data_IF_601192563909
#
_entry.id   IF_601192563909
#
_cell.length_a   1.000
_cell.length_b   1.000
_cell.length_c   1.000
_cell.angle_alpha   90.00
_cell.angle_beta   90.00
_cell.angle_gamma   90.00
#
_symmetry.space_group_name_H-M   'P 1'
#
loop_
_entity.id
_entity.type
_entity.pdbx_description
1 polymer ?
#
# COMPACT_ATOMS: atom_id res chain seq x y z
N UNK A 1 3.22 17.38 -32.04
CA UNK A 1 1.98 17.14 -31.19
C UNK A 1 2.31 17.18 -29.44
N UNK A 2 1.81 17.54 -28.42
CA UNK A 2 2.63 17.13 -27.33
C UNK A 2 1.45 16.01 -26.58
N UNK A 3 1.59 15.06 -25.99
CA UNK A 3 1.35 14.79 -25.32
C UNK A 3 0.31 15.08 -24.30
N UNK A 4 -0.78 14.35 -23.71
CA UNK A 4 -1.81 15.22 -23.08
C UNK A 4 -1.67 14.46 -21.87
N UNK A 5 -1.39 14.72 -20.77
CA UNK A 5 -1.23 13.90 -19.26
C UNK A 5 -2.40 14.29 -18.40
N UNK A 6 -3.41 13.95 -17.83
CA UNK A 6 -4.14 13.61 -16.81
C UNK A 6 -3.52 13.58 -15.46
N UNK A 7 -4.05 14.45 -14.44
CA UNK A 7 -3.38 14.36 -13.54
C UNK A 7 -4.63 14.22 -12.20
N UNK A 8 -5.50 13.40 -11.84
CA UNK A 8 -6.26 13.49 -10.68
C UNK A 8 -6.00 13.06 -9.47
N UNK A 9 -5.16 12.51 -8.78
CA UNK A 9 -4.01 12.38 -7.84
C UNK A 9 -2.91 13.23 -7.24
N UNK A 10 -2.79 13.53 -6.16
CA UNK A 10 -1.56 14.39 -5.95
C UNK A 10 -0.42 13.84 -6.08
N UNK A 11 0.89 13.84 -6.94
CA UNK A 11 2.39 13.77 -6.75
C UNK A 11 2.84 14.16 -6.16
N UNK A 12 4.78 14.06 -6.43
CA UNK A 12 5.56 14.86 -5.82
C UNK A 12 5.91 16.35 -6.63
N UNK A 13 6.26 17.49 -6.48
CA UNK A 13 7.01 18.22 -7.06
C UNK A 13 7.58 17.67 -8.01
N UNK A 14 8.78 16.80 -7.75
CA UNK A 14 9.94 16.47 -8.76
C UNK A 14 8.90 15.64 -9.99
N UNK A 15 8.10 15.20 -9.26
CA UNK A 15 7.17 13.82 -10.15
C UNK A 15 6.37 14.63 -11.15
N UNK A 16 5.86 15.86 -10.86
CA UNK A 16 5.09 17.00 -11.85
C UNK A 16 6.16 17.78 -12.50
N UNK A 17 7.65 18.18 -12.28
CA UNK A 17 8.65 18.39 -12.51
C UNK A 17 8.96 18.02 -13.78
N UNK A 18 8.74 16.47 -14.15
CA UNK A 18 9.25 15.33 -14.87
C UNK A 18 8.26 16.02 -16.08
N UNK A 19 6.91 15.75 -15.65
CA UNK A 19 6.34 16.27 -16.98
C UNK A 19 6.31 17.58 -17.71
N UNK A 20 6.53 18.79 -16.99
CA UNK A 20 7.00 20.08 -17.34
C UNK A 20 7.97 20.34 -17.99
N UNK A 21 9.20 19.59 -17.30
CA UNK A 21 10.64 19.67 -18.07
C UNK A 21 10.33 18.63 -19.52
N UNK A 22 9.81 17.51 -19.79
CA UNK A 22 9.49 16.92 -21.48
C UNK A 22 8.35 17.25 -21.46
N UNK A 23 7.79 18.52 -22.02
CA UNK A 23 7.25 18.86 -23.01
C UNK A 23 6.00 17.94 -23.14
N UNK A 24 5.08 17.62 -21.89
CA UNK A 24 3.99 17.03 -21.71
C UNK A 24 2.46 18.22 -21.46
N UNK A 25 1.45 18.03 -22.03
CA UNK A 25 0.35 19.03 -21.74
C UNK A 25 -0.26 18.68 -20.51
N UNK A 26 -0.27 19.21 -19.13
CA UNK A 26 -0.85 18.78 -18.19
C UNK A 26 -2.13 19.16 -18.23
N UNK A 27 -2.95 17.94 -17.88
CA UNK A 27 -4.66 18.58 -17.26
C UNK A 27 -4.45 18.17 -15.78
N UNK A 28 -4.58 19.28 -15.47
CA UNK A 28 -4.86 19.04 -13.94
C UNK A 28 -6.27 18.88 -13.21
N UNK A 29 -6.62 18.05 -12.37
CA UNK A 29 -8.00 17.27 -11.94
C UNK A 29 -7.82 17.11 -10.63
N UNK A 30 -7.08 17.25 -9.96
CA UNK A 30 -6.70 16.81 -8.50
C UNK A 30 -8.01 17.25 -7.77
N UNK A 31 -8.61 18.48 -7.70
CA UNK A 31 -9.41 19.18 -7.06
C UNK A 31 -11.14 18.83 -7.48
N UNK A 32 -10.70 18.38 -8.87
CA UNK A 32 -12.24 18.40 -10.03
C UNK A 32 -11.97 16.48 -10.37
N UNK A 33 -11.47 15.57 -9.64
CA UNK A 33 -11.48 14.34 -10.23
C UNK A 33 -12.54 13.30 -10.95
N UNK A 34 -14.07 13.95 -10.40
CA UNK A 34 -15.43 13.96 -10.34
C UNK A 34 -16.19 13.72 -11.93
N UNK A 35 -15.24 15.15 -12.41
CA UNK A 35 -16.18 15.69 -13.98
C UNK A 35 -14.71 16.02 -15.19
N UNK A 36 -14.83 14.58 -15.61
CA UNK A 36 -13.92 14.38 -16.44
C UNK A 36 -14.37 13.94 -18.31
N UNK A 37 -15.71 14.29 -18.44
CA UNK A 37 -15.93 14.41 -19.85
C UNK A 37 -15.91 15.11 -20.59
N UNK A 38 -15.58 16.38 -20.15
CA UNK A 38 -14.55 17.35 -21.00
C UNK A 38 -13.00 17.10 -21.61
N UNK A 39 -12.04 16.57 -21.08
CA UNK A 39 -10.84 15.54 -21.22
C UNK A 39 -10.87 14.68 -21.49
N UNK A 40 -11.52 13.50 -21.10
CA UNK A 40 -11.32 12.07 -21.14
C UNK A 40 -10.79 11.26 -22.27
N UNK A 41 -11.77 11.83 -23.51
CA UNK A 41 -11.60 11.09 -24.72
C UNK A 41 -10.53 11.97 -25.53
N UNK A 42 -9.45 12.82 -24.90
CA UNK A 42 -8.56 13.43 -25.97
C UNK A 42 -7.49 13.42 -24.50
N UNK A 43 -6.99 12.66 -23.94
CA UNK A 43 -5.99 12.49 -22.85
C UNK A 43 -5.01 11.27 -23.17
N UNK A 44 -3.87 11.16 -23.54
CA UNK A 44 -3.14 10.22 -24.12
C UNK A 44 -2.72 9.13 -22.75
N UNK A 45 -2.62 10.24 -21.67
CA UNK A 45 -1.83 9.12 -20.36
C UNK A 45 -2.81 10.16 -19.24
N UNK A 46 -2.81 8.75 -18.25
CA UNK A 46 -3.51 9.12 -16.94
C UNK A 46 -2.74 9.17 -15.98
N UNK A 47 -2.57 9.83 -14.65
CA UNK A 47 -1.98 9.19 -13.72
C UNK A 47 -2.55 9.76 -12.65
N UNK A 48 -2.41 8.63 -11.90
CA UNK A 48 -3.39 8.39 -10.53
C UNK A 48 -2.46 8.12 -9.24
N UNK A 49 -3.42 7.83 -7.87
CA UNK A 49 -2.69 6.73 -6.93
C UNK A 49 -3.71 6.27 -6.42
N UNK A 50 -4.45 6.05 -5.15
CA UNK A 50 -5.08 5.83 -4.29
C UNK A 50 -6.99 6.32 -4.22
N UNK A 51 -6.65 7.74 -4.66
CA UNK A 51 -7.88 8.44 -4.16
C UNK A 51 -8.82 8.19 -5.68
N UNK A 52 -8.40 7.78 -6.93
CA UNK A 52 -8.62 7.97 -8.35
C UNK A 52 -9.16 6.73 -8.54
N UNK A 53 -10.66 5.87 -8.81
CA UNK A 53 -10.92 4.45 -9.42
C UNK A 53 -11.07 4.77 -10.71
N UNK A 54 -10.57 4.02 -11.63
CA UNK A 54 -10.46 4.07 -13.29
C UNK A 54 -11.79 2.94 -13.50
N UNK A 55 -12.60 3.08 -13.81
CA UNK A 55 -13.50 2.19 -14.17
C UNK A 55 -13.45 1.63 -15.55
N UNK A 56 -14.29 0.91 -16.15
CA UNK A 56 -14.15 0.21 -16.87
C UNK A 56 -14.70 1.48 -18.14
N UNK A 57 -16.24 2.46 -17.75
CA UNK A 57 -16.41 3.35 -18.43
C UNK A 57 -15.45 4.31 -18.83
N UNK A 58 -14.83 4.44 -17.84
CA UNK A 58 -13.43 5.48 -17.86
C UNK A 58 -12.72 5.16 -18.97
N UNK A 59 -12.07 3.84 -19.30
CA UNK A 59 -11.22 3.69 -20.35
C UNK A 59 -12.09 3.19 -21.69
N UNK A 60 -13.09 3.25 -21.58
CA UNK A 60 -13.60 3.14 -22.92
C UNK A 60 -14.18 4.26 -23.39
N UNK A 61 -14.32 5.52 -22.27
CA UNK A 61 -14.64 6.77 -22.96
C UNK A 61 -13.12 7.61 -23.55
N UNK A 62 -12.11 6.69 -22.45
CA UNK A 62 -10.79 7.71 -23.07
C UNK A 62 -10.22 7.26 -24.26
N UNK A 63 -10.50 7.68 -25.64
CA UNK A 63 -9.97 6.87 -26.89
C UNK A 63 -8.82 7.17 -26.99
N UNK A 64 -8.35 7.69 -26.77
CA UNK A 64 -6.67 8.18 -27.27
C UNK A 64 -5.67 7.70 -26.26
N UNK A 65 -6.40 7.39 -24.68
CA UNK A 65 -6.05 6.55 -23.57
C UNK A 65 -4.59 5.67 -24.21
N UNK A 66 -2.89 5.73 -24.06
CA UNK A 66 -2.38 4.74 -24.50
C UNK A 66 -1.66 4.23 -22.73
N UNK A 67 -1.57 4.97 -21.64
CA UNK A 67 -0.97 4.36 -20.38
C UNK A 67 -1.43 5.27 -19.43
N UNK A 68 -1.32 4.23 -18.57
CA UNK A 68 -2.30 4.68 -17.24
C UNK A 68 -1.10 4.38 -16.25
N UNK A 69 -0.80 5.60 -15.45
CA UNK A 69 0.46 5.62 -14.44
C UNK A 69 0.63 5.41 -12.78
N UNK A 70 0.03 4.59 -12.28
CA UNK A 70 -0.19 4.66 -10.62
C UNK A 70 0.67 4.71 -9.74
N UNK A 71 1.09 5.81 -9.15
CA UNK A 71 2.04 6.08 -8.28
C UNK A 71 2.14 5.81 -6.63
N UNK A 72 2.05 4.33 -7.13
CA UNK A 72 1.81 3.55 -5.68
C UNK A 72 1.94 2.05 -6.25
N UNK A 73 2.18 0.75 -5.25
CA UNK A 73 1.79 -0.47 -4.94
C UNK A 73 0.78 -1.35 -5.67
N UNK A 74 -0.33 -0.93 -5.32
CA UNK A 74 -1.64 -1.60 -5.61
C UNK A 74 -1.98 -1.40 -7.08
N UNK A 75 -3.22 -1.99 -7.56
CA UNK A 75 -3.75 -1.83 -8.72
C UNK A 75 -5.37 -1.74 -9.05
N UNK A 76 -5.51 -2.15 -7.89
CA UNK A 76 -7.14 -2.28 -7.17
C UNK A 76 -8.28 -1.41 -7.75
N UNK A 77 -7.85 0.10 -7.86
CA UNK A 77 -8.61 0.23 -8.47
C UNK A 77 -8.69 1.21 -9.65
N UNK A 78 -7.79 0.73 -10.54
CA UNK A 78 -7.94 0.26 -11.97
C UNK A 78 -8.80 -1.01 -12.46
N UNK A 79 -9.81 -1.14 -13.81
CA UNK A 79 -10.07 -2.31 -14.49
C UNK A 79 -9.41 -2.68 -15.39
N UNK A 80 -8.22 -3.09 -14.72
CA UNK A 80 -7.03 -3.70 -15.79
C UNK A 80 -7.42 -4.89 -16.78
N UNK A 81 -8.45 -5.55 -16.79
CA UNK A 81 -9.31 -6.66 -17.65
C UNK A 81 -9.64 -5.49 -19.19
N UNK A 82 -10.42 -4.40 -18.67
CA UNK A 82 -10.61 -3.74 -19.47
C UNK A 82 -9.76 -2.83 -20.05
N UNK A 83 -8.46 -2.39 -19.17
CA UNK A 83 -7.19 -1.94 -19.69
C UNK A 83 -6.74 -2.59 -21.16
N UNK A 84 -6.46 -3.95 -20.57
CA UNK A 84 -5.76 -4.77 -21.43
C UNK A 84 -6.53 -4.91 -22.90
N UNK A 85 -7.98 -5.13 -22.95
CA UNK A 85 -8.13 -5.42 -24.02
C UNK A 85 -8.34 -4.45 -24.85
N UNK A 86 -8.46 -2.95 -24.44
CA UNK A 86 -8.37 -2.03 -25.06
C UNK A 86 -7.06 -1.27 -25.48
N UNK A 87 -5.70 -2.25 -25.08
CA UNK A 87 -4.19 -2.24 -25.63
C UNK A 87 -3.82 -0.53 -24.76
N UNK A 88 -4.37 -0.70 -23.33
CA UNK A 88 -3.39 0.68 -22.81
C UNK A 88 -2.84 0.01 -21.37
N UNK A 89 -1.97 0.44 -21.63
CA UNK A 89 -0.93 -0.04 -20.82
C UNK A 89 -1.07 0.57 -19.14
N UNK A 90 -0.75 -0.25 -18.28
CA UNK A 90 -1.31 -0.43 -17.00
C UNK A 90 0.51 -0.60 -16.06
N UNK A 91 0.78 0.90 -15.46
CA UNK A 91 2.33 0.92 -14.82
C UNK A 91 2.13 1.14 -13.62
N UNK A 92 2.65 0.66 -12.53
CA UNK A 92 2.88 0.95 -11.03
C UNK A 92 4.04 0.72 -10.25
N UNK A 93 4.42 1.11 -9.35
CA UNK A 93 5.51 1.48 -8.74
C UNK A 93 5.64 0.13 -7.52
N UNK A 94 5.96 -1.00 -7.86
CA UNK A 94 5.89 -2.12 -7.41
C UNK A 94 6.35 -1.88 -5.66
N UNK A 95 7.77 -1.22 -5.57
CA UNK A 95 8.49 -1.47 -4.38
C UNK A 95 8.75 0.09 -3.74
N UNK A 96 7.51 0.95 -3.73
CA UNK A 96 7.52 2.84 -3.49
C UNK A 96 6.97 2.74 -2.35
N UNK A 97 6.55 1.76 -1.58
CA UNK A 97 6.01 2.18 0.26
C UNK A 97 6.46 0.66 0.91
N UNK A 98 7.27 -0.12 0.01
CA UNK A 98 7.47 -1.31 1.34
C UNK A 98 7.21 -1.38 2.56
N UNK A 99 8.80 -0.56 2.68
CA UNK A 99 9.65 -0.39 3.47
C UNK A 99 8.80 0.82 4.49
N UNK A 100 8.08 1.50 3.94
CA UNK A 100 7.55 2.78 5.09
C UNK A 100 6.22 2.07 5.81
N UNK A 101 5.34 0.96 4.78
CA UNK A 101 4.34 0.38 5.25
C UNK A 101 4.49 -0.71 6.43
N UNK A 102 5.67 -1.19 6.20
CA UNK A 102 6.16 -2.35 7.19
C UNK A 102 6.38 -1.49 8.52
N UNK A 103 7.37 -0.32 8.31
CA UNK A 103 7.77 0.33 9.42
C UNK A 103 6.52 1.20 10.11
N UNK A 104 5.51 1.39 9.72
CA UNK A 104 4.31 1.44 10.05
C UNK A 104 3.34 0.50 10.72
N UNK A 105 3.60 -0.53 10.04
CA UNK A 105 2.98 -1.87 11.04
C UNK A 105 3.75 -2.28 11.60
N UNK A 106 5.07 -2.03 12.36
CA UNK A 106 6.09 -2.33 13.15
C UNK A 106 5.57 -1.25 14.37
N UNK A 107 5.50 0.32 14.15
CA UNK A 107 5.24 1.36 14.85
C UNK A 107 3.37 0.77 15.58
N UNK A 108 2.70 0.82 14.61
CA UNK A 108 0.89 0.23 15.61
C UNK A 108 1.59 -0.75 16.01
N UNK A 109 2.04 -2.01 16.05
CA UNK A 109 1.72 -3.25 16.87
C UNK A 109 2.72 -2.81 18.17
N UNK A 110 3.69 -2.01 18.21
CA UNK A 110 4.09 -1.48 19.50
C UNK A 110 3.22 -0.61 19.94
N UNK A 111 3.07 0.22 19.53
CA UNK A 111 2.13 1.17 19.74
C UNK A 111 0.56 0.69 20.77
N UNK A 112 0.29 -0.20 20.17
CA UNK A 112 -0.76 -1.21 20.45
C UNK A 112 -0.14 -1.78 21.96
N UNK A 113 0.71 -2.75 21.87
CA UNK A 113 1.54 -4.11 22.87
C UNK A 113 2.08 -3.12 24.01
N UNK A 114 2.14 -1.73 23.86
CA UNK A 114 2.94 -0.53 24.91
C UNK A 114 1.99 0.75 25.29
N UNK A 115 0.67 -0.12 25.24
CA UNK A 115 -0.60 1.11 25.19
C UNK A 115 0.38 2.72 24.92
N UNK A 116 0.62 2.86 23.90
CA UNK A 116 1.67 4.17 23.78
C UNK A 116 0.41 5.27 23.51
N UNK A 117 -0.56 5.41 22.80
CA UNK A 117 -1.75 5.67 22.29
C UNK A 117 -2.64 6.57 23.64
N UNK A 118 -2.87 5.18 24.43
CA UNK A 118 -3.51 5.50 25.78
C UNK A 118 -2.51 6.54 26.59
N UNK A 119 -0.97 6.22 26.94
CA UNK A 119 -0.52 6.91 27.39
C UNK A 119 -0.32 8.39 26.62
N UNK A 120 -0.37 8.48 25.51
CA UNK A 120 -0.42 9.96 25.01
C UNK A 120 -1.98 11.02 25.14
N UNK A 121 -2.76 9.94 25.13
CA UNK A 121 -3.83 10.65 25.71
C UNK A 121 -4.38 10.69 27.39
N UNK A 122 -3.83 9.88 27.92
CA UNK A 122 -3.79 10.66 29.18
C UNK A 122 -3.05 11.77 29.78
N UNK A 123 -1.59 11.84 28.83
CA UNK A 123 -0.92 13.08 29.69
C UNK A 123 -1.66 14.33 28.93
N UNK A 124 -1.91 14.37 27.25
CA UNK A 124 -2.64 15.46 26.69
C UNK A 124 -3.95 16.22 27.98
N UNK A 125 -4.34 15.34 28.51
CA UNK A 125 -5.72 15.52 29.95
C UNK A 125 -5.40 15.49 31.09
N UNK A 126 -3.95 15.87 31.03
CA UNK A 126 -3.01 16.07 32.42
C UNK A 126 -3.21 15.13 33.63
N UNK A 127 -2.97 13.86 33.45
CA UNK A 127 -3.40 12.73 33.81
C UNK A 127 -1.76 11.98 33.45
N UNK A 128 -1.74 11.53 34.98
CA UNK A 128 -0.65 10.43 34.88
C UNK A 128 -1.11 9.21 35.57
N UNK A 129 -1.34 8.26 34.68
CA UNK A 129 -1.81 7.05 34.98
C UNK A 129 -1.10 6.08 34.91
N UNK A 130 0.56 5.93 35.31
CA UNK A 130 1.55 4.79 35.36
C UNK A 130 0.89 3.86 35.21
N UNK A 131 0.61 3.49 36.29
CA UNK A 131 0.10 2.02 36.82
C UNK A 131 -1.08 1.38 35.65
N UNK A 132 -1.69 2.17 34.79
CA UNK A 132 -2.53 1.60 34.21
C UNK A 132 -1.82 1.29 32.90
N UNK A 133 -0.68 1.60 32.74
CA UNK A 133 0.07 1.86 30.99
C UNK A 133 0.77 0.52 31.20
N UNK A 134 0.44 -0.60 31.92
CA UNK A 134 1.60 -1.86 31.77
C UNK A 134 1.39 -2.34 30.77
N UNK A 135 1.90 -2.75 29.53
CA UNK A 135 1.91 -3.34 28.22
C UNK A 135 2.89 -4.91 28.35
N UNK A 136 2.66 -5.47 27.25
CA UNK A 136 3.53 -6.28 26.83
C UNK A 136 4.25 -6.41 25.62
N UNK A 137 5.68 -7.27 26.15
CA UNK A 137 6.80 -7.40 25.11
C UNK A 137 6.22 -8.22 23.84
N UNK A 138 6.90 -8.03 22.68
CA UNK A 138 7.04 -8.85 21.81
C UNK A 138 7.83 -10.10 21.77
N UNK A 139 9.11 -10.19 22.50
CA UNK A 139 9.61 -11.00 22.76
C UNK A 139 8.87 -12.69 23.30
N UNK A 140 9.28 -13.48 22.31
CA UNK A 140 8.92 -14.54 22.67
C UNK A 140 7.27 -14.78 21.89
N UNK A 141 6.49 -13.92 21.44
CA UNK A 141 5.56 -13.53 20.95
C UNK A 141 5.40 -14.34 19.49
N UNK A 142 4.40 -14.86 19.24
CA UNK A 142 4.12 -15.34 17.73
C UNK A 142 2.96 -13.88 17.21
N UNK A 143 4.00 -13.58 15.88
CA UNK A 143 3.30 -13.01 14.83
C UNK A 143 2.86 -14.02 13.73
N UNK A 144 1.65 -13.79 13.62
CA UNK A 144 1.16 -14.40 12.28
C UNK A 144 1.20 -12.90 11.29
N UNK A 145 1.52 -13.76 9.91
CA UNK A 145 1.60 -12.98 8.96
C UNK A 145 0.54 -13.76 7.52
N UNK A 146 -0.28 -12.44 7.57
CA UNK A 146 -1.28 -12.85 6.09
C UNK A 146 -0.99 -12.52 5.14
N UNK A 147 -0.22 -12.56 4.13
CA UNK A 147 0.23 -12.45 2.96
C UNK A 147 1.95 -12.14 3.16
N UNK A 148 2.53 -12.85 2.29
CA UNK A 148 4.00 -12.93 2.48
C UNK A 148 4.80 -12.22 1.17
N UNK A 149 3.87 -11.36 1.09
CA UNK A 149 4.58 -10.44 -0.21
C UNK A 149 5.87 -9.73 -0.09
N UNK A 150 6.00 -8.66 -0.52
CA UNK A 150 6.89 -7.97 -0.17
C UNK A 150 6.88 -7.22 1.41
N UNK A 151 6.13 -6.46 1.17
CA UNK A 151 5.36 -6.28 2.91
C UNK A 151 5.16 -7.14 3.43
N UNK A 152 5.23 -7.97 3.60
CA UNK A 152 5.20 -9.01 4.59
C UNK A 152 6.37 -9.62 5.22
N UNK A 153 7.23 -9.70 4.14
CA UNK A 153 8.57 -10.12 4.30
C UNK A 153 8.95 -9.21 4.79
N UNK A 154 9.39 -7.72 4.89
CA UNK A 154 9.97 -6.41 5.29
C UNK A 154 9.28 -6.80 7.02
N UNK A 155 8.00 -6.94 6.93
CA UNK A 155 7.60 -6.94 8.70
C UNK A 155 8.10 -7.99 8.94
N UNK A 156 8.31 -9.25 8.27
CA UNK A 156 9.15 -10.67 9.08
C UNK A 156 10.40 -10.28 9.52
N UNK A 157 11.36 -9.42 8.88
CA UNK A 157 12.90 -9.34 9.00
C UNK A 157 12.64 -8.50 10.37
N UNK A 158 11.81 -7.61 10.33
CA UNK A 158 11.78 -6.33 11.61
C UNK A 158 11.22 -7.24 13.04
N UNK A 159 10.28 -8.22 12.92
CA UNK A 159 9.63 -8.81 13.72
C UNK A 159 10.68 -9.95 14.26
N UNK A 160 11.76 -10.81 13.52
CA UNK A 160 12.51 -11.49 14.21
C UNK A 160 14.03 -10.92 14.64
N UNK A 161 14.25 -9.39 14.41
CA UNK A 161 15.14 -8.44 15.57
C UNK A 161 14.51 -8.44 16.82
N UNK A 162 12.87 -8.40 16.92
CA UNK A 162 12.40 -8.40 18.54
C UNK A 162 12.32 -9.62 18.91
N UNK A 163 12.87 -10.85 18.18
CA UNK A 163 12.80 -12.27 18.61
C UNK A 163 11.43 -13.03 19.24
N UNK A 164 10.31 -12.74 17.97
CA UNK A 164 9.31 -13.10 17.48
C UNK A 164 9.49 -14.39 16.85
N UNK A 165 8.30 -15.33 17.58
CA UNK A 165 8.10 -16.43 16.17
C UNK A 165 7.28 -15.97 15.28
N UNK A 166 7.41 -16.76 14.29
CA UNK A 166 6.87 -16.30 12.83
C UNK A 166 6.11 -17.53 12.26
N UNK A 167 4.44 -17.29 12.01
CA UNK A 167 3.60 -17.98 11.27
C UNK A 167 3.58 -17.52 10.03
N UNK A 168 3.63 -18.31 8.73
CA UNK A 168 3.39 -17.10 7.66
C UNK A 168 1.91 -17.79 6.61
N UNK A 169 1.08 -17.31 6.40
CA UNK A 169 0.09 -17.95 4.70
C UNK A 169 0.20 -16.90 4.06
N UNK A 170 0.16 -17.62 2.80
CA UNK A 170 -0.09 -16.92 1.88
C UNK A 170 -0.50 -17.65 0.55
N UNK A 171 -1.54 -17.94 -0.32
CA UNK A 171 -2.14 -19.03 -1.03
C UNK A 171 -1.12 -19.18 -2.15
N UNK A 172 -0.50 -17.77 -2.53
CA UNK A 172 0.14 -17.95 -3.75
C UNK A 172 2.02 -18.03 -4.22
N UNK A 173 2.35 -17.70 -2.18
CA UNK A 173 3.87 -17.83 -2.36
C UNK A 173 4.25 -19.32 -2.64
N UNK A 174 5.52 -19.13 -3.19
CA UNK A 174 6.04 -20.69 -2.99
C UNK A 174 6.45 -20.62 -1.59
N UNK A 175 6.63 -21.74 -0.73
CA UNK A 175 7.15 -22.15 0.27
C UNK A 175 8.47 -22.05 0.73
N UNK A 176 9.58 -22.33 -0.78
CA UNK A 176 11.03 -23.16 -0.67
C UNK A 176 11.35 -21.54 -0.64
N UNK A 177 10.97 -20.24 -0.94
CA UNK A 177 11.38 -18.92 -0.66
C UNK A 177 11.64 -18.86 0.63
N UNK A 178 11.52 -19.06 1.82
CA UNK A 178 11.74 -18.88 3.35
C UNK A 178 12.46 -19.86 3.80
N UNK A 179 13.07 -19.12 5.01
CA UNK A 179 14.22 -20.01 6.03
C UNK A 179 13.17 -21.11 7.12
N UNK A 180 13.22 -22.25 6.95
CA UNK A 180 12.42 -23.14 7.54
C UNK A 180 12.52 -22.53 9.13
N UNK A 181 13.42 -22.47 9.28
CA UNK A 181 14.42 -22.13 10.97
C UNK A 181 13.46 -20.84 11.33
N UNK A 182 13.24 -20.11 10.17
CA UNK A 182 12.85 -18.18 10.70
C UNK A 182 11.50 -18.20 10.73
N UNK A 183 10.50 -18.78 9.36
CA UNK A 183 9.27 -18.80 9.62
C UNK A 183 8.87 -19.97 9.39
N UNK A 184 8.04 -20.59 9.99
CA UNK A 184 7.08 -21.64 9.94
C UNK A 184 5.44 -21.03 8.99
N UNK A 185 5.55 -21.93 7.70
CA UNK A 185 4.34 -21.60 6.69
C UNK A 185 3.25 -22.69 7.31
N UNK A 186 2.17 -21.76 7.35
CA UNK A 186 0.89 -22.81 7.88
C UNK A 186 -0.69 -22.83 6.90
N UNK A 187 -1.52 -23.01 7.48
CA UNK A 187 -2.89 -22.44 7.14
C UNK A 187 -3.61 -21.43 7.69
N UNK A 188 -4.33 -20.80 7.12
CA UNK A 188 -4.58 -19.93 8.01
C UNK A 188 -5.33 -20.49 9.29
N UNK A 189 -6.20 -21.56 9.22
CA UNK A 189 -6.84 -22.14 10.67
C UNK A 189 -5.64 -22.01 11.58
N UNK A 190 -4.58 -22.77 11.30
CA UNK A 190 -3.35 -23.04 12.40
C UNK A 190 -2.36 -21.70 12.67
N UNK A 191 -2.65 -20.52 11.92
CA UNK A 191 -1.90 -19.48 11.91
C UNK A 191 -3.08 -18.11 12.82
N UNK A 192 -4.24 -18.49 12.67
CA UNK A 192 -5.20 -17.42 13.75
C UNK A 192 -5.16 -18.07 15.09
N UNK A 193 -5.17 -19.58 15.30
CA UNK A 193 -5.25 -19.84 16.75
C UNK A 193 -4.34 -19.99 17.63
N UNK A 194 -2.68 -19.72 16.32
CA UNK A 194 -1.36 -19.84 17.41
C UNK A 194 -0.73 -18.73 17.43
N UNK A 195 -1.16 -17.93 16.63
CA UNK A 195 -0.68 -15.94 16.69
C UNK A 195 -1.32 -15.28 18.21
N UNK A 196 0.11 -15.00 18.68
CA UNK A 196 -0.43 -13.49 19.70
C UNK A 196 -1.26 -12.45 18.99
N UNK A 197 -0.30 -12.47 17.96
CA UNK A 197 -0.78 -11.04 16.95
C UNK A 197 -0.61 -10.89 15.88
N UNK A 198 -1.64 -10.99 14.70
CA UNK A 198 -1.66 -11.16 13.44
C UNK A 198 -1.46 -9.71 13.13
N UNK A 199 -1.05 -9.88 11.58
CA UNK A 199 -1.25 -8.78 10.30
C UNK A 199 -1.38 -8.94 9.14
N UNK A 200 -1.69 -8.53 8.43
CA UNK A 200 -2.76 -8.65 7.36
C UNK A 200 -2.30 -7.92 5.84
#
# INVERSE_FOLDING_TARGET
MKYRVLITDPISDSGMDIFKNNNFEIIDRIDNKENLDDVIDTIDAWIIRSGTKISKDHIKAAKKLQVIGRAGVGVDNIDIKTATKCGVVVMNVPDGNSISAAEHTMALMLALSRNVHIGHSTLQNDKWERANLVGNELRNKTLGVVGLGRIGREVIDRSLSFNMKILGYDPYVNQDLFDIDKVKIVDLDELTINSDIITV
#
